data_IF_470717071505
#
_entry.id   IF_470717071505
#
_cell.length_a   1.000
_cell.length_b   1.000
_cell.length_c   1.000
_cell.angle_alpha   90.00
_cell.angle_beta   90.00
_cell.angle_gamma   90.00
#
_symmetry.space_group_name_H-M   'P 1'
#
loop_
_entity.id
_entity.type
_entity.pdbx_description
1 polymer ?
#
# COMPACT_ATOMS: atom_id res chain seq x y z
N UNK A 1 -16.98 -6.07 43.52
CA UNK A 1 -18.61 -6.77 42.72
C UNK A 1 -17.91 -5.94 41.57
N UNK A 2 -17.65 -6.52 40.39
CA UNK A 2 -17.43 -4.97 38.96
C UNK A 2 -18.76 -5.45 38.98
N UNK A 3 -19.53 -4.18 38.77
CA UNK A 3 -20.85 -4.05 38.61
C UNK A 3 -20.25 -3.09 36.93
N UNK A 4 -21.67 -3.34 36.38
CA UNK A 4 -21.67 -2.87 34.68
C UNK A 4 -20.95 -1.01 34.87
N UNK A 5 -21.42 -0.42 35.46
CA UNK A 5 -21.06 0.89 35.81
C UNK A 5 -19.81 1.02 36.09
N UNK A 6 -18.95 0.28 36.90
CA UNK A 6 -17.99 0.35 37.47
C UNK A 6 -16.64 0.01 36.11
N UNK A 7 -16.84 -1.06 34.78
CA UNK A 7 -16.31 -1.14 33.91
C UNK A 7 -16.56 -0.15 33.01
N UNK A 8 -17.47 0.62 32.77
CA UNK A 8 -17.93 1.95 32.32
C UNK A 8 -17.02 3.02 33.03
N UNK A 9 -17.04 3.48 34.02
CA UNK A 9 -15.99 4.40 34.64
C UNK A 9 -14.43 4.34 34.22
N UNK A 10 -14.04 2.77 33.94
CA UNK A 10 -12.65 2.33 34.13
C UNK A 10 -12.43 2.45 32.34
N UNK A 11 -13.28 2.22 31.47
CA UNK A 11 -13.32 2.20 29.83
C UNK A 11 -13.16 3.75 29.37
N UNK A 12 -14.41 4.88 30.30
CA UNK A 12 -14.05 6.44 30.25
C UNK A 12 -12.79 6.79 30.47
N UNK A 13 -11.76 6.82 32.02
CA UNK A 13 -10.93 6.95 32.60
C UNK A 13 -9.99 6.80 31.65
N UNK A 14 -9.90 5.78 31.03
CA UNK A 14 -8.69 5.16 30.35
C UNK A 14 -8.58 5.32 29.04
N UNK A 15 -9.69 6.30 28.67
CA UNK A 15 -9.84 6.95 27.01
C UNK A 15 -9.28 7.93 27.35
N UNK A 16 -10.24 8.53 28.73
CA UNK A 16 -9.80 10.12 28.26
C UNK A 16 -8.11 10.18 28.91
N UNK A 17 -7.43 9.62 29.94
CA UNK A 17 -6.13 9.79 29.23
C UNK A 17 -4.78 9.31 28.55
N UNK A 18 -5.76 8.58 27.71
CA UNK A 18 -5.23 8.43 26.17
C UNK A 18 -5.34 9.86 25.30
N UNK A 19 -5.96 10.78 25.46
CA UNK A 19 -6.18 12.09 24.91
C UNK A 19 -5.60 13.12 25.37
N UNK A 20 -4.78 12.92 26.56
CA UNK A 20 -3.97 13.82 27.32
C UNK A 20 -2.26 13.36 27.21
N UNK A 21 -2.21 12.42 26.00
CA UNK A 21 -0.90 11.97 25.05
C UNK A 21 -0.25 13.44 24.52
N UNK A 22 0.13 14.31 24.80
CA UNK A 22 1.03 14.98 23.87
C UNK A 22 0.91 14.87 22.21
N UNK A 23 0.06 15.79 21.54
CA UNK A 23 0.38 15.97 19.90
C UNK A 23 1.74 16.67 20.20
N UNK A 24 2.84 15.55 19.56
CA UNK A 24 3.60 15.79 18.94
C UNK A 24 3.54 16.22 17.46
N UNK A 25 4.19 17.39 17.08
CA UNK A 25 3.87 17.92 16.13
C UNK A 25 4.17 17.02 14.74
N UNK A 26 2.90 16.85 14.00
CA UNK A 26 2.71 15.68 13.55
C UNK A 26 3.70 15.64 12.25
N UNK A 27 4.69 15.28 12.56
CA UNK A 27 5.35 15.32 11.26
C UNK A 27 5.01 15.18 9.97
N UNK A 28 5.18 16.30 8.74
CA UNK A 28 4.03 15.69 7.64
C UNK A 28 3.98 14.54 7.07
N UNK A 29 3.32 13.55 7.26
CA UNK A 29 2.96 13.02 6.93
C UNK A 29 3.30 12.48 5.02
N UNK A 30 4.33 12.28 5.10
CA UNK A 30 4.49 12.47 3.09
C UNK A 30 3.04 11.67 2.56
N UNK A 31 2.73 12.31 1.68
CA UNK A 31 1.01 11.53 1.19
C UNK A 31 1.08 10.16 0.78
N UNK A 32 0.07 9.13 1.25
CA UNK A 32 0.33 7.72 1.28
C UNK A 32 0.61 7.75 -0.75
N UNK A 33 1.81 6.69 -0.98
CA UNK A 33 2.13 6.09 -2.18
C UNK A 33 1.31 5.53 -2.94
N UNK A 34 0.52 5.99 -3.66
CA UNK A 34 -0.65 5.19 -4.38
C UNK A 34 -0.34 4.13 -5.11
N UNK A 35 0.15 2.88 -4.58
CA UNK A 35 -0.07 1.95 -5.40
C UNK A 35 -0.24 1.71 -6.32
N UNK A 36 -0.10 1.70 -7.92
CA UNK A 36 -0.71 2.04 -9.27
C UNK A 36 -0.56 0.20 -9.55
N UNK A 37 -1.96 -0.62 -9.30
CA UNK A 37 -2.09 -1.59 -10.26
C UNK A 37 -2.46 -1.84 -11.31
N UNK A 38 -1.16 -2.93 -12.03
CA UNK A 38 -0.91 -2.71 -13.86
C UNK A 38 -2.00 -3.93 -14.16
N UNK A 39 -3.11 -3.96 -14.86
CA UNK A 39 -3.68 -5.00 -15.28
C UNK A 39 -2.45 -5.46 -16.14
N UNK A 40 -3.09 -6.69 -16.84
CA UNK A 40 -2.44 -7.02 -18.09
C UNK A 40 -2.85 -6.88 -19.16
N UNK A 41 -3.49 -6.28 -19.39
CA UNK A 41 -4.02 -5.46 -20.73
C UNK A 41 -3.18 -4.48 -20.95
N UNK A 42 -3.22 -3.32 -19.38
CA UNK A 42 -2.03 -2.16 -19.53
C UNK A 42 -0.71 -2.67 -19.99
N UNK A 43 -0.38 -3.92 -19.67
CA UNK A 43 1.25 -4.45 -19.54
C UNK A 43 1.44 -4.67 -21.14
N UNK A 44 0.57 -4.86 -21.30
CA UNK A 44 0.41 -5.30 -22.99
C UNK A 44 0.65 -4.40 -23.66
N UNK A 45 -0.27 -3.04 -23.40
CA UNK A 45 -0.43 -1.67 -23.91
C UNK A 45 0.69 -0.75 -24.11
N UNK A 46 1.31 -0.81 -22.73
CA UNK A 46 2.47 -0.86 -22.64
C UNK A 46 4.21 -1.90 -23.66
N UNK A 47 4.01 -3.05 -23.55
CA UNK A 47 4.75 -3.40 -24.38
C UNK A 47 4.73 -3.30 -26.22
N UNK A 48 5.76 -2.63 -26.18
CA UNK A 48 6.19 -2.73 -27.72
C UNK A 48 6.97 -3.99 -27.97
N UNK A 49 6.28 -4.74 -29.00
CA UNK A 49 6.41 -5.86 -29.57
C UNK A 49 8.14 -5.71 -30.47
N UNK A 50 8.59 -6.67 -29.74
CA UNK A 50 10.62 -7.27 -29.77
C UNK A 50 11.30 -6.06 -28.90
N UNK A 51 10.74 -5.12 -28.00
CA UNK A 51 11.47 -4.57 -26.83
C UNK A 51 11.50 -5.82 -25.85
N UNK A 52 12.85 -5.50 -25.31
CA UNK A 52 12.91 -6.91 -23.97
C UNK A 52 12.99 -6.39 -22.88
N UNK A 53 12.72 -4.84 -22.69
CA UNK A 53 12.48 -4.20 -21.74
C UNK A 53 11.04 -3.65 -21.42
N UNK A 54 10.78 -3.20 -20.34
CA UNK A 54 9.37 -3.01 -19.92
C UNK A 54 9.54 -2.38 -18.77
N UNK A 55 9.84 -0.72 -18.67
CA UNK A 55 9.32 0.37 -17.72
C UNK A 55 8.46 0.03 -16.97
N UNK A 56 8.11 0.14 -15.60
CA UNK A 56 7.10 0.08 -14.47
C UNK A 56 7.37 1.22 -13.44
N UNK A 57 6.53 1.56 -13.08
CA UNK A 57 6.53 2.90 -11.68
C UNK A 57 6.84 1.66 -10.35
N UNK A 58 8.03 2.26 -9.52
CA UNK A 58 8.53 1.39 -8.39
C UNK A 58 7.36 0.72 -7.44
N UNK A 59 6.63 1.75 -7.79
CA UNK A 59 5.25 1.84 -7.08
C UNK A 59 3.90 0.75 -7.51
N UNK A 60 4.22 0.27 -8.48
CA UNK A 60 3.23 -0.72 -9.50
C UNK A 60 3.09 -1.84 -9.15
N UNK A 61 2.13 -2.27 -8.98
CA UNK A 61 1.34 -3.62 -7.85
C UNK A 61 1.18 -4.58 -9.73
N UNK A 62 2.17 -5.54 -10.32
CA UNK A 62 2.21 -5.78 -11.15
C UNK A 62 1.14 -7.30 -10.93
N UNK A 63 0.50 -7.58 -11.99
CA UNK A 63 -0.41 -9.05 -11.85
C UNK A 63 0.28 -9.91 -12.09
N UNK A 64 0.12 -11.62 -10.90
CA UNK A 64 0.98 -12.52 -11.23
C UNK A 64 0.75 -12.99 -12.60
N UNK A 65 -0.31 -13.45 -12.95
CA UNK A 65 -0.74 -13.78 -14.67
C UNK A 65 0.54 -12.68 -15.47
N UNK A 66 0.39 -11.80 -15.37
CA UNK A 66 1.25 -11.09 -16.52
C UNK A 66 2.78 -11.07 -15.96
N UNK A 67 3.45 -11.24 -14.69
CA UNK A 67 4.74 -11.55 -14.81
C UNK A 67 5.24 -12.94 -15.53
N UNK A 68 4.27 -13.93 -15.39
CA UNK A 68 4.67 -15.30 -15.87
C UNK A 68 4.86 -15.19 -17.43
N UNK A 69 4.00 -14.93 -18.32
CA UNK A 69 3.75 -13.94 -19.06
C UNK A 69 5.30 -12.86 -19.99
N UNK A 70 5.73 -12.19 -18.60
CA UNK A 70 6.82 -11.56 -18.83
C UNK A 70 7.70 -12.28 -18.94
N UNK A 71 8.12 -13.27 -17.97
CA UNK A 71 9.24 -13.89 -17.57
C UNK A 71 9.05 -14.60 -18.68
N UNK A 72 8.43 -15.73 -19.86
CA UNK A 72 8.36 -16.27 -20.68
C UNK A 72 8.59 -15.87 -21.55
N UNK A 73 8.21 -14.30 -21.72
CA UNK A 73 8.94 -13.53 -22.82
C UNK A 73 10.30 -13.32 -23.16
N UNK A 74 11.12 -13.51 -21.83
CA UNK A 74 12.30 -13.34 -21.45
C UNK A 74 12.27 -11.18 -21.29
N UNK A 75 11.32 -10.79 -21.01
CA UNK A 75 11.01 -9.22 -21.11
C UNK A 75 11.60 -8.88 -19.73
N UNK A 76 12.38 -8.00 -19.38
CA UNK A 76 12.74 -7.37 -18.40
C UNK A 76 12.38 -6.48 -17.62
N UNK A 77 11.72 -6.41 -16.61
CA UNK A 77 10.88 -5.20 -15.83
C UNK A 77 12.08 -4.49 -15.10
N UNK A 78 12.41 -3.33 -15.59
CA UNK A 78 12.67 -2.07 -15.12
C UNK A 78 11.76 -1.46 -14.25
N UNK A 79 12.06 -1.17 -12.86
CA UNK A 79 11.50 -0.44 -11.70
C UNK A 79 12.01 1.28 -11.77
N UNK A 80 11.03 2.46 -12.15
CA UNK A 80 11.91 3.48 -11.79
C UNK A 80 10.75 4.59 -10.64
#
# INVERSE_FOLDING_TARGET
MLTKGAVEDLICEHLARADRGALAPAGKKSAPVRKIFLSDWELRRLYKPGSRSLTVPANAILSPLSLDWLDYNGVKVARN
#
